data_IF_476994109862
#
_entry.id   IF_476994109862
#
_cell.length_a   1.000
_cell.length_b   1.000
_cell.length_c   1.000
_cell.angle_alpha   90.00
_cell.angle_beta   90.00
_cell.angle_gamma   90.00
#
_symmetry.space_group_name_H-M   'P 1'
#
loop_
_entity.id
_entity.type
_entity.pdbx_description
1 polymer ?
#
# COMPACT_ATOMS: atom_id res chain seq x y z
N UNK A 1 30.89 -0.65 39.81
CA UNK A 1 30.27 0.30 38.50
C UNK A 1 30.09 -1.09 37.48
N UNK A 2 28.66 -1.54 36.97
CA UNK A 2 28.35 -2.75 36.08
C UNK A 2 28.27 -2.09 34.89
N UNK A 3 29.20 -2.28 33.81
CA UNK A 3 29.08 -2.03 32.37
C UNK A 3 27.81 -3.13 31.89
N UNK A 4 26.62 -2.63 31.66
CA UNK A 4 25.72 -2.82 30.71
C UNK A 4 25.94 -3.04 29.08
N UNK A 5 26.46 -3.90 28.52
CA UNK A 5 26.70 -4.13 27.35
C UNK A 5 25.06 -4.55 26.53
N UNK A 6 25.12 -3.02 26.14
CA UNK A 6 23.53 -3.11 25.05
C UNK A 6 23.77 -4.24 24.07
N UNK A 7 23.03 -5.73 24.21
CA UNK A 7 22.80 -6.62 23.22
C UNK A 7 22.05 -5.89 22.70
N UNK A 8 22.25 -5.29 21.47
CA UNK A 8 20.56 -5.19 20.55
C UNK A 8 20.37 -6.63 19.91
N UNK A 9 19.53 -7.55 20.47
CA UNK A 9 19.26 -8.83 20.39
C UNK A 9 17.85 -8.64 19.33
N UNK A 10 18.03 -8.80 18.06
CA UNK A 10 17.22 -8.69 16.93
C UNK A 10 16.04 -9.49 17.49
N UNK A 11 15.51 -9.33 18.58
CA UNK A 11 13.82 -10.15 18.96
C UNK A 11 13.20 -10.52 17.36
N UNK A 12 13.29 -11.59 17.31
CA UNK A 12 12.69 -12.72 16.15
C UNK A 12 11.69 -12.88 17.19
N UNK A 13 10.45 -12.09 17.21
CA UNK A 13 9.23 -12.55 18.33
C UNK A 13 8.48 -12.75 16.73
N UNK A 14 8.35 -14.08 16.85
CA UNK A 14 7.09 -14.86 15.99
C UNK A 14 5.81 -14.21 16.63
N UNK A 15 5.12 -12.81 15.80
CA UNK A 15 4.21 -12.33 16.43
C UNK A 15 3.67 -13.51 15.97
N UNK A 16 2.94 -14.13 16.61
CA UNK A 16 1.95 -15.35 15.32
C UNK A 16 0.88 -14.81 14.82
N UNK A 17 1.47 -15.09 12.93
CA UNK A 17 0.28 -14.48 11.96
C UNK A 17 -0.80 -14.14 12.46
N UNK A 18 -1.47 -15.13 13.45
CA UNK A 18 -2.88 -14.78 13.74
C UNK A 18 -2.91 -13.24 14.55
N UNK A 19 -1.75 -13.00 15.40
CA UNK A 19 -2.36 -11.54 16.46
C UNK A 19 -2.49 -10.33 15.10
N UNK A 20 -1.65 -9.85 14.54
CA UNK A 20 -2.13 -9.00 13.88
C UNK A 20 -3.14 -9.21 12.59
N UNK A 21 -3.53 -10.19 11.94
CA UNK A 21 -4.70 -10.63 11.61
C UNK A 21 -5.65 -9.96 12.20
N UNK A 22 -5.86 -10.26 13.88
CA UNK A 22 -6.96 -9.99 14.45
C UNK A 22 -6.85 -8.53 14.89
N UNK A 23 -5.54 -7.83 14.52
CA UNK A 23 -5.66 -6.18 15.08
C UNK A 23 -6.18 -5.68 13.56
N UNK A 24 -5.87 -6.08 12.09
CA UNK A 24 -6.64 -5.70 10.89
C UNK A 24 -7.71 -5.62 10.77
N UNK A 25 -8.38 -7.06 10.89
CA UNK A 25 -9.76 -7.03 11.27
C UNK A 25 -10.10 -6.24 11.69
N UNK A 26 -9.96 -6.00 13.39
CA UNK A 26 -10.29 -4.95 14.00
C UNK A 26 -10.35 -3.53 13.44
N UNK A 27 -9.65 -2.89 13.20
CA UNK A 27 -9.19 -1.91 11.92
C UNK A 27 -10.45 -2.08 10.86
N UNK A 28 -10.40 -2.68 10.39
CA UNK A 28 -11.27 -2.95 9.16
C UNK A 28 -12.97 -3.02 9.40
N UNK A 29 -13.38 -3.26 10.65
CA UNK A 29 -14.74 -3.25 11.54
C UNK A 29 -14.81 -1.53 11.67
N UNK A 30 -14.01 -0.96 12.06
CA UNK A 30 -14.31 0.40 12.10
C UNK A 30 -13.66 1.34 11.03
N UNK A 31 -13.41 1.01 9.96
CA UNK A 31 -13.03 2.00 8.59
C UNK A 31 -13.70 1.46 7.55
N UNK A 32 -14.09 2.75 6.56
CA UNK A 32 -14.72 2.25 5.21
C UNK A 32 -14.07 2.00 4.17
N UNK A 33 -12.68 1.57 4.76
CA UNK A 33 -11.02 1.65 3.32
C UNK A 33 -11.24 -0.18 3.25
N UNK A 34 -10.81 -0.54 2.09
CA UNK A 34 -10.80 -1.82 1.43
C UNK A 34 -9.06 -2.08 2.10
N UNK A 35 -8.66 -3.08 2.84
CA UNK A 35 -7.31 -3.19 3.18
C UNK A 35 -7.29 -4.98 3.00
N UNK A 36 -5.83 -5.00 2.29
CA UNK A 36 -5.70 -6.67 2.57
C UNK A 36 -4.10 -6.75 2.97
N UNK A 37 -3.36 -7.88 2.97
CA UNK A 37 -2.15 -7.85 3.54
C UNK A 37 -1.35 -9.00 2.34
N UNK A 38 -0.31 -8.61 2.03
CA UNK A 38 0.62 -9.22 0.79
C UNK A 38 1.71 -10.11 1.35
N UNK A 39 1.65 -11.29 1.59
CA UNK A 39 2.42 -12.33 1.45
C UNK A 39 3.77 -12.35 -0.34
N UNK A 40 4.82 -11.81 -0.17
CA UNK A 40 5.39 -12.14 -1.79
C UNK A 40 6.07 -13.22 -1.82
N UNK A 41 6.51 -13.50 -0.49
CA UNK A 41 7.50 -14.85 -0.75
C UNK A 41 6.26 -16.25 -1.77
N UNK A 42 5.05 -16.14 -0.66
CA UNK A 42 3.97 -17.14 -1.09
C UNK A 42 3.46 -16.40 -2.22
N UNK A 43 3.60 -15.49 -2.67
CA UNK A 43 3.20 -14.76 -4.04
C UNK A 43 1.31 -15.01 -3.32
N UNK A 44 0.82 -14.74 -2.12
CA UNK A 44 -0.40 -14.74 -1.79
C UNK A 44 -1.01 -13.54 -0.74
N UNK A 45 -2.54 -13.73 -1.09
CA UNK A 45 -3.00 -12.50 0.26
C UNK A 45 -3.20 -13.08 1.46
N UNK A 46 -2.47 -12.70 2.76
CA UNK A 46 -2.56 -13.58 3.84
C UNK A 46 -4.18 -13.09 4.42
N UNK A 47 -4.66 -11.75 4.05
CA UNK A 47 -6.18 -11.35 4.61
C UNK A 47 -6.64 -10.20 3.88
N UNK A 48 -8.20 -10.62 3.53
CA UNK A 48 -8.89 -9.62 2.90
C UNK A 48 -9.60 -9.16 3.36
N UNK A 49 -9.96 -7.73 3.32
CA UNK A 49 -11.23 -7.53 4.01
C UNK A 49 -12.26 -7.37 3.64
N UNK A 50 -13.61 -7.75 4.04
CA UNK A 50 -14.86 -7.94 3.12
C UNK A 50 -15.17 -6.60 2.66
N UNK A 51 -14.92 -6.02 1.89
CA UNK A 51 -15.25 -4.71 1.22
C UNK A 51 -15.29 -4.98 -0.93
N UNK A 52 -16.06 -4.69 -0.65
CA UNK A 52 -16.63 -5.01 -1.96
C UNK A 52 -15.77 -4.57 -3.15
N UNK A 53 -15.11 -2.92 -3.22
CA UNK A 53 -14.48 -2.18 -4.03
C UNK A 53 -12.91 -3.12 -4.40
N UNK A 54 -12.04 -3.75 -3.46
CA UNK A 54 -11.28 -4.17 -3.66
C UNK A 54 -11.53 -6.27 -4.96
N UNK A 55 -12.94 -6.36 -3.94
CA UNK A 55 -13.39 -7.64 -4.29
C UNK A 55 -13.36 -7.93 -5.90
N UNK A 56 -14.19 -6.89 -6.63
CA UNK A 56 -14.66 -7.36 -7.47
C UNK A 56 -15.58 -8.02 -8.39
N UNK A 57 -16.19 -8.35 -7.40
CA UNK A 57 -17.41 -9.16 -7.22
C UNK A 57 -17.51 -10.30 -6.65
N UNK A 58 -16.14 -10.89 -6.50
CA UNK A 58 -16.39 -12.31 -6.06
C UNK A 58 -15.88 -12.15 -4.45
N UNK A 59 -16.16 -13.66 -4.15
CA UNK A 59 -15.74 -13.45 -1.89
C UNK A 59 -14.79 -13.21 -2.04
N UNK A 60 -14.38 -13.19 -0.77
CA UNK A 60 -13.42 -12.99 0.27
C UNK A 60 -11.96 -14.17 -0.17
N UNK A 61 -12.80 -15.79 0.09
CA UNK A 61 -11.96 -16.48 -0.37
C UNK A 61 -11.71 -16.98 -1.73
N UNK A 62 -12.45 -16.90 -2.40
CA UNK A 62 -12.06 -16.79 -4.17
C UNK A 62 -11.01 -15.63 -4.02
N UNK A 63 -10.73 -14.71 -3.65
CA UNK A 63 -9.65 -13.93 -3.94
C UNK A 63 -8.47 -14.30 -2.93
N UNK A 64 -8.68 -14.60 -1.46
CA UNK A 64 -7.61 -15.46 -1.16
C UNK A 64 -6.89 -16.70 -1.93
N UNK A 65 -7.98 -17.58 -2.53
CA UNK A 65 -7.62 -18.96 -2.75
C UNK A 65 -6.19 -18.22 -4.32
N UNK A 66 -7.33 -17.20 -5.55
CA UNK A 66 -6.27 -16.62 -6.61
C UNK A 66 -4.89 -15.84 -6.67
N UNK A 67 -4.69 -15.41 -4.76
CA UNK A 67 -3.22 -14.82 -4.76
C UNK A 67 -3.02 -13.62 -5.90
N UNK A 68 -1.96 -13.70 -6.30
CA UNK A 68 -1.70 -12.83 -7.23
C UNK A 68 -2.12 -13.11 -8.58
N UNK A 69 -2.49 -13.82 -8.81
CA UNK A 69 -3.35 -14.31 -10.30
C UNK A 69 -4.80 -12.97 -10.06
N UNK A 70 -4.97 -12.52 -9.43
CA UNK A 70 -6.05 -12.03 -8.88
C UNK A 70 -5.67 -10.65 -9.96
N UNK A 71 -4.73 -10.03 -9.80
CA UNK A 71 -4.53 -8.73 -10.62
C UNK A 71 -4.47 -8.97 -12.28
N UNK A 72 -3.83 -10.47 -12.23
CA UNK A 72 -4.09 -10.87 -14.42
C UNK A 72 -5.54 -10.48 -14.86
N UNK A 73 -6.50 -11.28 -13.68
CA UNK A 73 -7.46 -11.08 -13.92
C UNK A 73 -8.49 -10.40 -13.84
N UNK A 74 -8.37 -9.15 -12.77
CA UNK A 74 -8.92 -7.99 -12.28
C UNK A 74 -8.65 -6.55 -12.48
N UNK A 75 -7.45 -6.14 -13.35
CA UNK A 75 -6.45 -5.20 -13.55
C UNK A 75 -6.76 -4.98 -15.24
N UNK A 76 -7.25 -3.77 -15.31
CA UNK A 76 -7.50 -3.87 -17.35
C UNK A 76 -5.88 -4.11 -17.82
N UNK A 77 -5.89 -4.34 -18.92
CA UNK A 77 -4.78 -4.74 -19.73
C UNK A 77 -3.60 -3.75 -19.66
N UNK A 78 -4.09 -2.25 -20.09
CA UNK A 78 -3.23 -1.24 -20.02
C UNK A 78 -2.50 -1.49 -18.74
N UNK A 79 -3.18 -1.36 -17.61
CA UNK A 79 -2.89 -1.16 -16.47
C UNK A 79 -1.64 -1.81 -15.92
N UNK A 80 -1.98 -3.34 -16.64
CA UNK A 80 -1.26 -4.34 -16.47
C UNK A 80 0.21 -4.30 -16.20
N UNK A 81 0.48 -3.61 -17.62
CA UNK A 81 2.15 -3.28 -17.44
C UNK A 81 2.20 -2.14 -16.71
N UNK A 82 1.42 -1.75 -16.46
CA UNK A 82 2.02 -0.04 -15.74
C UNK A 82 2.14 -0.57 -14.35
N UNK A 83 1.43 -1.70 -13.84
CA UNK A 83 1.41 -2.54 -12.80
C UNK A 83 3.25 -3.28 -13.00
N UNK A 84 3.84 -3.65 -13.67
CA UNK A 84 5.16 -4.18 -13.75
C UNK A 84 6.46 -3.14 -13.68
N UNK A 85 5.73 -2.21 -14.31
CA UNK A 85 6.81 -0.71 -14.53
C UNK A 85 6.66 -0.52 -13.04
N UNK A 86 5.91 -0.10 -12.56
CA UNK A 86 5.53 0.50 -11.17
C UNK A 86 6.49 -0.47 -9.91
N UNK A 87 6.23 -1.66 -10.27
CA UNK A 87 7.06 -3.06 -9.40
C UNK A 87 8.28 -2.83 -9.82
N UNK A 88 8.84 -2.48 -10.76
CA UNK A 88 10.77 -2.14 -10.96
C UNK A 88 10.99 -0.96 -10.52
N UNK A 89 10.35 -0.22 -10.84
CA UNK A 89 11.06 1.41 -10.24
C UNK A 89 10.81 1.66 -8.83
N UNK A 90 9.73 0.81 -8.18
CA UNK A 90 9.72 0.69 -6.82
C UNK A 90 10.78 -0.19 -5.97
N UNK A 91 11.03 -0.74 -6.81
CA UNK A 91 12.01 -1.91 -6.01
C UNK A 91 13.41 -1.04 -6.22
N UNK A 92 13.58 -0.22 -7.78
CA UNK A 92 15.14 0.45 -7.51
C UNK A 92 14.80 1.47 -6.68
N UNK A 93 13.67 2.13 -5.93
CA UNK A 93 13.35 3.32 -5.09
C UNK A 93 13.93 2.41 -3.58
N UNK A 94 13.49 1.52 -3.17
CA UNK A 94 13.39 1.00 -2.35
C UNK A 94 14.94 0.11 -2.00
N UNK A 95 15.76 -0.22 -2.92
CA UNK A 95 17.18 -1.05 -2.70
C UNK A 95 17.91 0.40 -2.42
N UNK A 96 17.48 1.56 -3.16
CA UNK A 96 18.52 2.55 -2.47
C UNK A 96 18.32 2.96 -1.38
N UNK A 97 17.78 2.60 -0.49
CA UNK A 97 17.07 3.01 1.05
C UNK A 97 17.89 2.12 1.77
N UNK A 98 17.95 3.07 3.03
CA UNK A 98 18.53 2.20 4.22
C UNK A 98 17.39 1.04 4.74
N UNK A 99 17.98 0.00 4.78
CA UNK A 99 17.38 -0.77 5.74
C UNK A 99 16.08 -0.63 6.46
N UNK A 100 16.94 -0.04 7.58
CA UNK A 100 16.46 0.46 8.84
C UNK A 100 15.01 1.51 8.50
N UNK A 101 15.25 1.80 7.46
CA UNK A 101 14.15 3.04 7.00
C UNK A 101 13.26 2.29 6.15
N UNK A 102 12.84 1.15 5.30
CA UNK A 102 12.40 0.70 4.16
C UNK A 102 10.99 1.02 4.69
N UNK A 103 10.42 0.50 5.78
CA UNK A 103 9.04 0.60 6.19
C UNK A 103 8.46 1.53 6.81
N UNK A 104 9.16 2.83 6.94
CA UNK A 104 8.88 4.15 7.41
C UNK A 104 8.30 4.49 5.60
N UNK A 105 8.10 3.86 4.66
CA UNK A 105 7.96 4.33 3.66
C UNK A 105 6.76 3.85 2.75
N UNK A 106 5.55 4.56 2.40
CA UNK A 106 4.39 4.29 1.19
C UNK A 106 4.35 4.41 0.32
N UNK A 107 4.19 3.46 -0.97
CA UNK A 107 4.15 3.62 -2.13
C UNK A 107 2.56 3.81 -2.24
N UNK A 108 2.05 4.15 -3.61
CA UNK A 108 0.76 4.71 -3.90
C UNK A 108 0.64 5.18 -5.19
N UNK A 109 -0.41 4.25 -6.05
CA UNK A 109 -0.79 4.61 -7.40
C UNK A 109 -2.14 4.28 -7.59
N UNK A 110 -2.80 4.74 -9.32
CA UNK A 110 -3.57 4.71 -9.42
C UNK A 110 -3.94 3.34 -10.45
N UNK A 111 -4.90 2.69 -10.69
CA UNK A 111 -5.55 1.55 -11.32
C UNK A 111 -6.79 1.17 -11.62
N UNK A 112 -6.93 0.60 -12.82
CA UNK A 112 -8.49 0.13 -12.65
C UNK A 112 -8.21 -1.17 -12.58
N UNK A 113 -9.70 -1.62 -11.07
CA UNK A 113 -9.91 -3.03 -11.35
C UNK A 113 -11.43 -2.94 -12.25
N UNK A 114 -11.23 -4.30 -12.51
CA UNK A 114 -12.39 -4.41 -13.79
C UNK A 114 -13.50 -5.66 -12.89
N UNK A 115 -14.86 -5.15 -12.63
CA UNK A 115 -15.34 -5.98 -11.79
C UNK A 115 -16.23 -6.82 -12.61
N UNK A 116 -17.27 -7.88 -12.36
CA UNK A 116 -17.88 -9.32 -13.29
C UNK A 116 -18.80 -8.53 -14.24
N UNK A 117 -19.32 -7.41 -13.77
CA UNK A 117 -19.99 -6.70 -15.05
C UNK A 117 -18.92 -6.02 -16.05
N UNK A 118 -17.98 -6.32 -15.87
CA UNK A 118 -17.11 -5.71 -16.96
C UNK A 118 -16.25 -4.14 -16.72
N UNK A 119 -17.30 -3.83 -15.88
CA UNK A 119 -17.35 -1.83 -15.48
C UNK A 119 -15.70 -1.67 -14.88
N UNK A 120 -15.06 -0.85 -15.62
CA UNK A 120 -13.40 -0.01 -14.40
C UNK A 120 -14.23 0.62 -13.54
N UNK A 121 -13.63 0.56 -12.80
CA UNK A 121 -13.16 1.13 -11.50
C UNK A 121 -11.68 1.50 -11.35
N UNK A 122 -11.70 2.88 -11.14
CA UNK A 122 -10.58 3.47 -10.90
C UNK A 122 -10.46 3.90 -9.67
N UNK A 123 -9.05 2.82 -8.78
CA UNK A 123 -9.10 3.01 -7.55
C UNK A 123 -7.33 3.52 -7.09
N UNK A 124 -7.51 4.31 -5.80
CA UNK A 124 -6.09 4.09 -5.09
C UNK A 124 -5.50 3.18 -4.53
N UNK A 125 -4.08 2.68 -4.60
CA UNK A 125 -3.69 1.81 -4.21
C UNK A 125 -2.57 2.34 -3.07
N UNK A 126 -2.31 1.79 -2.15
CA UNK A 126 -1.31 1.95 -1.29
C UNK A 126 -0.81 0.66 -0.50
N UNK A 127 0.56 0.85 -0.61
CA UNK A 127 1.36 -0.45 0.22
C UNK A 127 2.31 0.26 0.89
N UNK A 128 2.51 -0.56 1.99
CA UNK A 128 2.81 0.06 2.94
C UNK A 128 4.29 -1.46 3.51
N UNK A 129 5.51 -1.58 3.46
CA UNK A 129 5.66 -2.51 3.87
C UNK A 129 5.49 -3.19 5.31
N UNK A 130 5.54 -4.03 5.73
CA UNK A 130 5.26 -4.34 7.05
C UNK A 130 6.70 -5.30 7.91
N UNK A 131 7.02 -6.47 6.94
CA UNK A 131 8.17 -7.07 7.13
C UNK A 131 9.04 -7.08 6.01
N UNK A 132 10.43 -6.90 6.62
CA UNK A 132 11.71 -7.14 5.56
C UNK A 132 12.14 -8.48 5.34
N UNK A 133 12.57 -9.32 4.37
CA UNK A 133 13.64 -10.68 4.84
C UNK A 133 15.02 -10.51 5.07
N UNK A 134 16.04 -11.71 5.19
CA UNK A 134 16.83 -11.32 6.05
C UNK A 134 17.90 -10.23 4.75
N UNK A 135 17.58 -10.40 3.86
CA UNK A 135 18.42 -9.58 2.87
C UNK A 135 17.39 -8.48 2.66
N UNK A 136 16.40 -8.25 3.08
CA UNK A 136 16.08 -6.68 3.21
C UNK A 136 15.19 -6.13 1.94
N UNK A 137 14.61 -7.22 1.44
CA UNK A 137 13.46 -7.29 0.78
C UNK A 137 12.48 -7.08 1.44
N UNK A 138 11.05 -6.47 0.74
CA UNK A 138 9.62 -7.00 1.31
C UNK A 138 9.28 -8.14 1.49
N UNK A 139 9.12 -8.41 2.60
CA UNK A 139 8.70 -9.84 2.82
C UNK A 139 7.03 -10.19 2.31
N UNK A 140 6.41 -8.42 3.41
CA UNK A 140 5.09 -8.66 3.69
C UNK A 140 4.65 -7.30 3.40
N UNK A 141 3.74 -6.83 2.84
CA UNK A 141 3.07 -4.96 3.16
C UNK A 141 1.37 -5.27 3.56
N UNK A 142 1.19 -4.63 3.77
CA UNK A 142 -0.44 -3.75 4.46
C UNK A 142 -0.82 -3.24 3.31
N UNK A 143 -1.86 -3.66 2.43
CA UNK A 143 -2.40 -2.33 1.26
C UNK A 143 -3.78 -2.00 1.50
N UNK A 144 -3.46 -0.57 1.50
CA UNK A 144 -5.60 0.30 1.32
C UNK A 144 -5.80 0.43 -0.34
N UNK A 145 -6.57 0.08 -0.50
CA UNK A 145 -7.75 0.20 -1.69
C UNK A 145 -8.81 1.47 -1.06
N UNK A 146 -9.03 2.26 -2.07
CA UNK A 146 -9.88 3.70 -2.08
C UNK A 146 -10.28 3.77 -3.71
N UNK A 147 -11.03 4.87 -3.56
CA UNK A 147 -11.57 5.16 -4.69
C UNK A 147 -10.39 6.44 -5.45
N UNK A 148 -10.17 6.16 -6.09
CA UNK A 148 -9.42 7.17 -6.69
C UNK A 148 -9.87 9.18 -7.22
N UNK A 149 -9.09 9.65 -6.40
CA UNK A 149 -9.57 11.30 -6.79
C UNK A 149 -8.61 11.95 -7.74
N UNK A 150 -8.01 10.77 -8.54
CA UNK A 150 -7.66 11.59 -10.20
C UNK A 150 -8.33 10.98 -11.14
N UNK A 151 -8.50 11.79 -11.78
CA UNK A 151 -8.85 10.94 -13.77
C UNK A 151 -8.55 9.83 -14.34
N UNK A 152 -7.39 9.64 -14.15
CA UNK A 152 -6.61 8.84 -14.78
C UNK A 152 -5.36 7.62 -13.74
N UNK A 153 -4.65 6.47 -14.44
CA UNK A 153 -4.08 5.71 -13.66
C UNK A 153 -2.75 5.88 -13.60
N UNK A 154 -1.76 5.74 -13.09
CA UNK A 154 -0.44 6.08 -13.54
C UNK A 154 0.02 7.45 -12.53
N UNK A 155 -0.83 7.95 -11.58
CA UNK A 155 -0.08 8.66 -10.50
C UNK A 155 0.94 8.18 -9.63
N UNK A 156 1.78 7.72 -10.05
CA UNK A 156 2.81 7.07 -8.90
C UNK A 156 3.30 7.69 -7.89
N UNK A 157 3.25 8.02 -7.00
CA UNK A 157 4.11 8.40 -5.44
C UNK A 157 4.52 7.24 -4.48
N UNK A 158 5.62 7.83 -4.06
CA UNK A 158 6.17 7.33 -2.30
C UNK A 158 6.38 8.56 -1.84
N UNK A 159 5.71 7.99 -0.59
CA UNK A 159 6.17 9.18 0.94
C UNK A 159 6.75 8.39 2.20
N UNK A 160 7.61 9.22 2.16
CA UNK A 160 8.08 8.78 4.08
C UNK A 160 6.72 9.22 5.54
N UNK A 161 7.12 8.07 6.20
CA UNK A 161 6.15 8.84 7.19
C UNK A 161 7.09 9.94 8.15
N UNK A 162 6.32 10.51 8.78
CA UNK A 162 6.61 11.71 9.37
C UNK A 162 7.91 12.63 8.85
N UNK A 163 7.55 12.87 7.10
CA UNK A 163 8.83 13.51 6.27
C UNK A 163 7.52 14.59 5.62
N UNK A 164 7.70 15.63 4.68
CA UNK A 164 7.18 16.41 4.48
C UNK A 164 7.61 16.20 3.07
N UNK A 165 8.34 14.94 2.67
CA UNK A 165 9.00 15.01 1.53
C UNK A 165 8.05 13.66 0.48
N UNK A 166 7.86 13.96 -0.50
CA UNK A 166 7.09 13.21 -1.40
C UNK A 166 8.04 13.29 -2.82
N UNK A 167 7.75 11.55 -3.06
CA UNK A 167 8.90 11.41 -4.63
C UNK A 167 7.59 11.26 -5.74
N UNK A 168 7.72 11.66 -6.82
CA UNK A 168 6.67 11.20 -7.85
C UNK A 168 7.25 11.00 -9.00
N UNK A 169 6.72 9.84 -9.47
CA UNK A 169 7.16 9.42 -10.79
C UNK A 169 6.58 9.83 -12.15
N UNK A 170 7.07 10.55 -12.92
CA UNK A 170 6.81 11.09 -14.37
C UNK A 170 7.52 9.85 -15.32
N UNK A 171 5.91 8.70 -15.80
CA UNK A 171 6.07 7.93 -16.61
C UNK A 171 6.95 8.29 -17.94
N UNK A 172 6.50 9.50 -18.55
CA UNK A 172 7.13 9.73 -19.46
C UNK A 172 8.74 10.05 -19.82
N UNK A 173 9.09 10.67 -18.85
CA UNK A 173 10.38 11.47 -17.95
C UNK A 173 11.11 10.24 -17.64
N UNK A 174 10.40 8.90 -17.01
CA UNK A 174 11.23 8.11 -16.60
C UNK A 174 12.20 8.46 -15.44
N UNK A 175 11.19 9.41 -14.31
CA UNK A 175 12.30 9.83 -13.65
C UNK A 175 11.21 10.32 -12.11
N UNK A 176 11.91 9.79 -11.10
CA UNK A 176 11.51 10.36 -10.09
C UNK A 176 11.68 12.22 -9.63
N UNK A 177 10.54 12.54 -9.16
CA UNK A 177 10.85 13.92 -8.58
C UNK A 177 10.34 13.94 -7.31
N UNK A 178 11.43 14.54 -6.71
CA UNK A 178 10.90 15.16 -5.36
C UNK A 178 10.29 16.40 -4.84
N UNK A 179 9.63 15.85 -4.49
CA UNK A 179 8.45 17.36 -4.05
C UNK A 179 8.46 17.35 -2.59
N UNK A 180 7.66 18.72 -2.08
CA UNK A 180 7.35 18.94 -0.98
C UNK A 180 5.80 18.46 -0.55
N UNK A 181 5.07 17.93 0.05
CA UNK A 181 3.63 17.78 0.52
C UNK A 181 3.16 19.37 0.91
N UNK A 182 1.88 19.34 -0.12
CA UNK A 182 1.27 20.42 -0.21
C UNK A 182 0.67 20.95 1.29
N UNK A 183 1.32 22.45 1.82
CA UNK A 183 0.29 22.79 3.21
C UNK A 183 -0.56 23.46 2.83
N UNK A 184 -1.93 23.12 3.62
CA UNK A 184 -2.76 23.90 3.55
C UNK A 184 -2.71 24.91 4.50
N UNK A 185 -3.40 25.98 3.86
CA UNK A 185 -3.89 27.17 4.76
C UNK A 185 -4.46 27.13 5.81
N UNK A 186 -4.81 27.85 6.70
CA UNK A 186 -5.85 28.08 7.57
C UNK A 186 -7.29 27.94 7.27
N UNK A 187 -7.18 28.71 6.38
CA UNK A 187 -8.84 28.40 5.60
C UNK A 187 -9.18 26.93 5.46
N UNK A 188 -7.98 26.78 4.58
CA UNK A 188 -8.04 24.81 3.87
C UNK A 188 -8.29 24.27 5.31
N UNK A 189 -7.88 24.46 5.89
CA UNK A 189 -7.57 23.10 7.39
C UNK A 189 -8.98 23.51 8.13
N UNK A 190 -9.68 24.81 8.24
CA UNK A 190 -10.79 24.81 8.68
C UNK A 190 -12.31 24.19 7.92
N UNK A 191 -11.96 24.49 6.51
CA UNK A 191 -13.09 23.78 5.64
C UNK A 191 -12.96 22.37 5.94
N UNK A 192 -12.11 21.62 5.52
CA UNK A 192 -11.97 20.26 6.44
C UNK A 192 -11.88 20.36 7.93
N UNK A 193 -11.84 20.61 8.71
CA UNK A 193 -12.58 20.10 10.24
C UNK A 193 -13.62 20.56 10.20
N UNK A 194 -14.77 21.56 9.38
CA UNK A 194 -15.96 21.39 9.13
C UNK A 194 -16.75 20.17 8.38
N UNK A 195 -15.83 20.10 7.37
CA UNK A 195 -16.35 18.58 6.36
C UNK A 195 -16.40 17.86 7.76
N UNK A 196 -15.36 17.38 8.01
CA UNK A 196 -15.06 16.02 8.69
C UNK A 196 -16.18 16.15 10.24
N UNK A 197 -16.52 17.23 10.40
CA UNK A 197 -18.29 17.28 12.14
C UNK A 197 -19.18 16.98 10.79
N UNK A 198 -19.20 16.71 9.75
CA UNK A 198 -20.64 17.27 8.94
C UNK A 198 -21.30 18.54 9.47
N UNK A 199 -20.44 19.39 8.90
CA UNK A 199 -21.08 20.61 8.87
C UNK A 199 -21.08 21.39 7.75
#
# INVERSE_FOLDING_TARGET
>A
MKAVRNRHIARTGHINTSHYIEIIRAITRATYESLYMIDFKRRAFEYVSENPLFLCGLSVQEVLEMGFDFYSRNVLPEDQELLFKIKTIGLDFYHKLPLSGRTSYTISYDFHLVNQDKTPILIIYKLTPLYLSEDGEISKALCIVGLSYHDSSGHICISKQDSQEIWKYNLNANKWSKEEKTKLSERELEMLRLYARGA
#
